data_IF_007528337176
#
_entry.id   IF_007528337176
#
_cell.length_a   1.000
_cell.length_b   1.000
_cell.length_c   1.000
_cell.angle_alpha   90.00
_cell.angle_beta   90.00
_cell.angle_gamma   90.00
#
_symmetry.space_group_name_H-M   'P 1'
#
loop_
_entity.id
_entity.type
_entity.pdbx_description
1 polymer ?
#
# COMPACT_ATOMS: atom_id res chain seq x y z
N UNK A 1 7.78 8.84 6.18
CA UNK A 1 7.90 7.21 6.37
C UNK A 1 7.17 6.88 4.76
N UNK A 2 7.62 5.73 4.01
CA UNK A 2 6.98 5.07 2.73
C UNK A 2 6.01 4.76 3.14
N UNK A 3 4.80 4.76 2.79
CA UNK A 3 3.71 3.85 3.06
C UNK A 3 3.24 3.08 1.80
N UNK A 4 2.55 2.27 2.04
CA UNK A 4 2.05 0.88 0.90
C UNK A 4 0.93 0.49 1.34
N UNK A 5 0.05 -0.09 0.43
CA UNK A 5 -1.04 -0.68 1.13
C UNK A 5 -1.27 -1.73 -0.07
N UNK A 6 -2.16 -3.24 1.49
CA UNK A 6 -2.26 -4.24 0.44
C UNK A 6 -3.47 -5.01 1.04
N UNK A 7 -4.77 -4.68 0.28
CA UNK A 7 -5.90 -5.24 0.29
C UNK A 7 -6.68 -5.78 -0.53
N UNK A 8 -7.66 -6.15 -0.08
CA UNK A 8 -8.88 -7.60 -0.99
C UNK A 8 -8.00 -8.56 -1.07
N UNK A 9 -7.67 -8.97 0.03
CA UNK A 9 -7.05 -10.82 0.38
C UNK A 9 -4.97 -10.02 0.23
N UNK A 10 -4.35 -11.19 -0.32
CA UNK A 10 -2.90 -11.98 -0.08
C UNK A 10 -3.09 -10.82 -1.55
N UNK A 11 -3.58 -10.73 -2.99
CA UNK A 11 -2.83 -10.79 -4.44
C UNK A 11 -2.28 -9.63 -4.39
N UNK A 12 -1.45 -8.64 -3.67
CA UNK A 12 -0.81 -7.71 -3.59
C UNK A 12 0.52 -8.10 -2.81
N UNK A 13 0.88 -9.00 -1.74
CA UNK A 13 1.33 -8.80 -0.74
C UNK A 13 2.92 -9.19 -1.50
N UNK A 14 3.05 -9.62 -2.59
CA UNK A 14 4.13 -9.82 -3.33
C UNK A 14 5.05 -8.75 -3.74
N UNK A 15 3.99 -7.68 -4.36
CA UNK A 15 4.26 -6.53 -4.64
C UNK A 15 4.84 -5.70 -3.49
N UNK A 16 4.10 -6.13 -2.49
CA UNK A 16 4.11 -5.11 -1.14
C UNK A 16 5.79 -5.56 -0.78
N UNK A 17 6.11 -6.70 -0.47
CA UNK A 17 7.29 -7.55 -0.70
C UNK A 17 8.11 -6.91 -1.49
N UNK A 18 8.12 -6.47 -2.96
CA UNK A 18 8.95 -6.51 -4.03
C UNK A 18 9.38 -4.50 -3.57
N UNK A 19 8.54 -3.96 -3.70
CA UNK A 19 8.60 -2.39 -2.97
C UNK A 19 9.68 -2.41 -1.32
N UNK A 20 8.86 -2.85 -0.34
CA UNK A 20 10.00 -2.88 0.31
C UNK A 20 11.27 -3.44 0.20
N UNK A 21 11.57 -4.35 -0.49
CA UNK A 21 13.15 -4.52 -0.42
C UNK A 21 13.79 -3.65 -2.06
N UNK A 22 13.18 -2.80 -2.88
CA UNK A 22 13.70 -2.38 -3.49
C UNK A 22 14.16 -0.96 -2.86
N UNK A 23 13.01 -0.65 -1.58
CA UNK A 23 13.38 0.74 -0.82
C UNK A 23 15.21 0.32 -0.03
N UNK A 24 14.92 -0.66 0.43
CA UNK A 24 16.22 -1.68 1.27
C UNK A 24 17.13 -1.44 0.72
N UNK A 25 16.82 -1.69 -0.72
CA UNK A 25 18.20 -1.69 -1.67
C UNK A 25 19.06 -0.47 -1.88
N UNK A 26 18.12 0.49 -2.01
CA UNK A 26 18.57 1.77 -2.22
C UNK A 26 19.11 2.48 -1.07
N UNK A 27 18.83 1.88 -0.17
CA UNK A 27 19.32 2.05 1.57
C UNK A 27 18.35 3.63 2.14
N UNK A 28 17.17 4.12 1.60
CA UNK A 28 16.29 4.54 2.19
C UNK A 28 16.03 4.67 3.99
N UNK A 29 16.20 5.98 4.56
CA UNK A 29 16.47 6.00 5.94
C UNK A 29 15.13 6.06 6.64
N UNK A 30 13.83 6.06 5.56
CA UNK A 30 12.86 6.44 6.90
C UNK A 30 11.88 4.82 6.72
N UNK A 31 11.27 4.75 7.85
CA UNK A 31 10.37 3.93 8.11
C UNK A 31 9.52 3.26 6.87
N UNK A 32 9.75 1.85 7.14
CA UNK A 32 8.67 1.27 6.24
C UNK A 32 7.52 0.78 6.28
N UNK A 33 6.00 1.34 6.38
CA UNK A 33 4.98 1.23 6.33
C UNK A 33 3.96 0.16 5.44
N UNK A 34 3.60 -0.94 5.81
CA UNK A 34 2.61 -1.42 5.14
C UNK A 34 1.03 -1.47 5.67
N UNK A 35 0.02 -0.58 5.42
CA UNK A 35 -0.90 -0.89 6.10
C UNK A 35 -1.88 -2.34 5.07
N UNK A 36 -2.95 -2.76 5.87
CA UNK A 36 -3.57 -4.13 5.36
C UNK A 36 -4.39 -3.88 6.08
N UNK A 37 -5.44 -4.45 5.10
CA UNK A 37 -6.98 -4.08 5.37
C UNK A 37 -7.01 -6.19 6.25
N UNK A 38 -8.56 -6.32 7.27
CA UNK A 38 -8.66 -7.16 7.60
C UNK A 38 -8.35 -8.53 6.75
N UNK A 39 -8.67 -8.79 6.13
CA UNK A 39 -8.51 -10.21 5.40
C UNK A 39 -7.30 -10.72 4.20
N UNK A 40 -6.45 -9.70 4.94
CA UNK A 40 -5.06 -10.01 4.44
C UNK A 40 -4.74 -11.17 5.85
N UNK A 41 -4.56 -12.44 4.99
CA UNK A 41 -4.21 -13.61 6.04
C UNK A 41 -3.13 -13.47 7.17
N UNK A 42 -3.07 -13.92 8.40
CA UNK A 42 -2.39 -13.53 9.34
C UNK A 42 -0.76 -14.27 8.95
N UNK A 43 -0.65 -15.13 7.71
CA UNK A 43 0.65 -16.04 7.59
C UNK A 43 1.13 -14.92 6.27
N UNK A 44 0.44 -13.88 5.69
CA UNK A 44 0.84 -12.59 5.18
C UNK A 44 1.45 -11.57 5.54
N UNK A 45 0.57 -11.37 6.40
CA UNK A 45 0.87 -10.43 7.37
C UNK A 45 2.62 -10.99 8.08
N UNK A 46 2.59 -12.19 8.29
CA UNK A 46 3.84 -12.06 8.95
C UNK A 46 4.98 -12.16 7.62
N UNK A 47 4.87 -12.52 6.85
CA UNK A 47 6.33 -12.24 5.43
C UNK A 47 6.08 -10.54 5.73
N UNK A 48 5.34 -9.82 5.78
CA UNK A 48 5.64 -8.41 5.48
C UNK A 48 5.78 -7.86 6.79
N UNK A 49 5.84 -8.22 7.92
CA UNK A 49 6.55 -7.74 9.40
C UNK A 49 8.18 -8.03 9.19
N UNK A 50 8.48 -8.93 8.26
CA UNK A 50 9.82 -9.16 7.76
C UNK A 50 10.47 -8.15 7.49
N UNK A 51 10.06 -7.32 7.00
CA UNK A 51 10.12 -6.56 5.52
C UNK A 51 10.13 -4.87 5.89
N UNK A 52 8.50 -4.66 6.57
CA UNK A 52 8.49 -3.54 7.01
C UNK A 52 8.60 -3.38 8.04
N UNK A 53 8.97 -1.99 8.43
CA UNK A 53 9.14 -1.72 10.32
C UNK A 53 7.86 -1.63 10.78
N UNK A 54 6.56 -1.51 10.09
CA UNK A 54 5.77 -1.45 10.68
C UNK A 54 4.26 -1.94 9.94
N UNK A 55 3.57 -2.71 10.15
CA UNK A 55 2.32 -3.48 9.55
C UNK A 55 1.23 -3.26 10.09
N UNK A 56 0.33 -2.17 9.40
CA UNK A 56 -0.62 -1.78 10.26
C UNK A 56 -2.19 -2.26 10.17
N UNK A 57 -2.74 -2.94 10.65
CA UNK A 57 -4.30 -2.87 10.17
C UNK A 57 -5.18 -1.74 9.82
N UNK A 58 -5.26 -1.70 8.67
CA UNK A 58 -6.64 -0.65 8.63
C UNK A 58 -8.17 -1.03 8.21
N UNK A 59 -9.14 0.13 8.39
CA UNK A 59 -10.68 -0.42 7.69
C UNK A 59 -10.51 0.29 6.66
N UNK A 60 -11.82 -0.69 5.74
CA UNK A 60 -11.83 -0.66 4.29
C UNK A 60 -12.51 0.96 4.25
N UNK A 61 -12.14 1.60 3.54
CA UNK A 61 -12.77 2.88 2.86
C UNK A 61 -13.68 2.46 1.30
N UNK A 62 -15.05 2.33 1.50
CA UNK A 62 -16.04 1.95 0.89
C UNK A 62 -16.90 3.00 0.11
N UNK A 63 -16.84 3.46 -0.86
CA UNK A 63 -17.77 4.65 -1.74
C UNK A 63 -18.06 4.02 -2.82
N UNK A 64 -19.34 4.33 -3.22
CA UNK A 64 -20.06 3.64 -4.44
C UNK A 64 -19.44 4.74 -5.62
N UNK A 65 -18.86 3.96 -6.64
CA UNK A 65 -18.29 4.86 -7.44
C UNK A 65 -19.74 4.99 -9.07
N UNK A 66 -19.51 6.11 -9.60
CA UNK A 66 -20.38 5.69 -10.75
C UNK A 66 -19.80 4.67 -11.69
N UNK A 67 -20.29 4.18 -12.54
CA UNK A 67 -20.19 3.34 -13.46
C UNK A 67 -19.35 3.90 -14.44
N UNK A 68 -18.26 3.25 -14.68
CA UNK A 68 -17.53 3.39 -16.02
C UNK A 68 -18.29 3.41 -17.09
N UNK A 69 -17.40 3.92 -17.93
CA UNK A 69 -18.19 4.14 -19.87
C UNK A 69 -17.95 2.95 -20.19
N UNK A 70 -17.06 2.72 -19.58
CA UNK A 70 -16.92 1.19 -21.12
C UNK A 70 -17.00 -0.21 -20.39
N UNK A 71 -17.60 -1.24 -20.64
CA UNK A 71 -17.69 -2.73 -20.39
C UNK A 71 -16.05 -2.88 -20.09
N UNK A 72 -15.19 -2.63 -20.99
CA UNK A 72 -13.83 -2.89 -20.52
C UNK A 72 -13.34 -2.33 -19.13
N UNK A 73 -12.96 -1.26 -18.98
CA UNK A 73 -12.64 -0.55 -17.78
C UNK A 73 -13.74 -0.97 -16.36
N UNK A 74 -15.01 -1.54 -17.07
CA UNK A 74 -15.96 -2.08 -15.91
C UNK A 74 -15.16 -3.23 -15.09
N UNK A 75 -15.04 -4.62 -16.00
CA UNK A 75 -14.40 -5.59 -16.01
C UNK A 75 -13.03 -5.58 -15.30
N UNK A 76 -12.47 -4.57 -15.19
CA UNK A 76 -11.18 -4.15 -14.61
C UNK A 76 -11.09 -3.48 -13.58
N UNK A 77 -12.30 -2.82 -12.83
CA UNK A 77 -11.89 -2.12 -12.15
C UNK A 77 -13.38 -2.15 -10.79
N UNK A 78 -14.21 -3.04 -11.62
CA UNK A 78 -15.69 -2.98 -10.57
C UNK A 78 -15.40 -3.44 -9.48
N UNK A 79 -14.84 -4.51 -9.33
CA UNK A 79 -14.31 -5.68 -8.08
C UNK A 79 -13.60 -4.64 -7.38
N UNK A 80 -12.86 -3.59 -7.36
CA UNK A 80 -12.36 -3.04 -6.51
C UNK A 80 -11.89 -1.60 -6.17
N UNK A 81 -12.42 -0.86 -7.25
CA UNK A 81 -12.66 0.73 -7.63
C UNK A 81 -13.02 0.97 -6.38
N UNK A 82 -14.53 0.87 -5.95
CA UNK A 82 -15.37 1.27 -4.69
C UNK A 82 -14.41 1.54 -3.25
N UNK A 83 -13.47 0.15 -3.28
CA UNK A 83 -12.33 0.12 -1.89
C UNK A 83 -11.14 0.81 -2.35
N UNK A 84 -10.75 1.53 -3.60
CA UNK A 84 -9.60 2.16 -3.99
C UNK A 84 -9.48 3.28 -3.12
N UNK A 85 -10.21 3.52 -1.54
CA UNK A 85 -10.29 5.04 -1.22
C UNK A 85 -9.55 4.65 0.35
N UNK A 86 -9.38 3.04 0.38
CA UNK A 86 -9.19 2.38 1.64
C UNK A 86 -7.42 2.75 1.65
N UNK A 87 -6.83 3.30 0.75
CA UNK A 87 -5.48 3.91 0.72
C UNK A 87 -5.38 5.19 0.96
N UNK A 88 -6.09 6.09 1.57
CA UNK A 88 -6.43 7.41 2.75
C UNK A 88 -6.42 7.64 4.14
N UNK A 89 -6.33 6.43 4.19
CA UNK A 89 -6.00 6.07 5.59
C UNK A 89 -4.56 5.95 6.36
N UNK A 90 -3.70 6.53 4.61
CA UNK A 90 -1.88 6.82 5.25
C UNK A 90 -2.14 8.41 5.42
N UNK A 91 -3.55 9.04 5.86
CA UNK A 91 -3.72 10.57 6.33
C UNK A 91 -3.83 10.03 7.93
N UNK A 92 -3.99 9.08 8.48
CA UNK A 92 -4.23 9.01 9.76
C UNK A 92 -2.88 8.55 10.56
N UNK A 93 -1.59 8.53 9.67
CA UNK A 93 -0.52 7.81 10.10
C UNK A 93 -0.08 9.34 11.46
N UNK A 94 -0.74 9.83 11.78
CA UNK A 94 -0.13 11.07 12.54
C UNK A 94 0.96 11.32 13.36
N UNK A 95 1.55 9.52 13.34
CA UNK A 95 2.44 9.13 14.21
C UNK A 95 3.99 10.03 13.56
N UNK A 96 3.74 10.13 11.92
CA UNK A 96 4.64 10.56 11.14
C UNK A 96 4.48 12.18 10.46
N UNK A 97 5.65 13.00 10.57
CA UNK A 97 5.65 14.15 10.08
C UNK A 97 4.82 14.47 8.47
N UNK A 98 5.33 13.89 7.68
CA UNK A 98 5.36 13.11 6.11
C UNK A 98 4.96 12.00 5.97
N UNK A 99 4.46 11.74 5.07
CA UNK A 99 3.56 9.90 4.24
C UNK A 99 4.40 10.43 2.94
N UNK A 100 4.97 9.53 2.36
CA UNK A 100 5.06 9.20 1.07
C UNK A 100 4.59 7.96 0.19
N UNK A 101 3.30 7.99 -0.25
CA UNK A 101 2.40 7.03 -0.25
C UNK A 101 2.98 6.22 -2.24
N UNK A 102 3.54 4.73 -1.87
CA UNK A 102 3.91 4.09 -3.02
C UNK A 102 3.04 2.82 -3.56
N UNK A 103 2.66 2.59 -4.35
CA UNK A 103 1.81 1.50 -4.94
C UNK A 103 2.87 0.28 -4.75
N UNK A 104 1.67 -0.69 -4.70
CA UNK A 104 2.50 -2.48 -4.31
C UNK A 104 2.68 -2.47 -5.84
N UNK A 105 2.44 -2.02 -6.40
CA UNK A 105 2.85 -2.34 -8.11
C UNK A 105 4.34 -1.60 -8.64
N UNK A 106 5.03 -1.02 -7.48
CA UNK A 106 6.10 -0.29 -7.87
C UNK A 106 7.43 -1.36 -7.84
N UNK A 107 8.54 -0.51 -8.27
CA UNK A 107 9.73 -0.87 -7.77
C UNK A 107 10.77 0.30 -7.70
N UNK A 108 11.42 0.85 -6.49
CA UNK A 108 12.33 1.87 -6.59
C UNK A 108 13.54 1.42 -7.09
N UNK A 109 14.16 2.08 -7.79
CA UNK A 109 15.55 2.00 -8.80
C UNK A 109 16.59 2.75 -8.29
N UNK A 110 16.47 3.99 -7.56
CA UNK A 110 17.49 5.35 -6.70
C UNK A 110 16.48 5.10 -5.87
N UNK A 111 17.43 6.22 -5.02
CA UNK A 111 17.26 6.47 -3.59
C UNK A 111 16.47 7.69 -3.89
N UNK A 112 15.29 7.95 -3.27
CA UNK A 112 14.28 8.84 -3.63
C UNK A 112 14.01 9.83 -2.03
N UNK A 113 14.64 9.73 -1.13
CA UNK A 113 15.04 10.06 0.15
C UNK A 113 14.53 11.75 -0.31
N UNK A 114 15.13 12.26 -0.87
CA UNK A 114 14.75 14.14 -1.32
C UNK A 114 13.43 14.24 -1.17
N UNK A 115 12.73 13.75 -1.51
CA UNK A 115 11.21 13.50 -1.97
C UNK A 115 10.53 14.24 -0.53
N UNK A 116 11.15 14.06 0.63
CA UNK A 116 11.16 14.29 1.98
C UNK A 116 10.69 15.38 2.57
N UNK A 117 12.15 16.40 1.79
CA UNK A 117 12.71 17.79 2.11
C UNK A 117 11.61 18.63 1.52
#
# INVERSE_FOLDING_TARGET
AWVTLVMLGDGYAAGALAVAQSLRMVQTKYDLVCMVTPDVTHPTRRHLCVMYDHVIEVPYIQHRCRKLWSEKQSRMYDDWIEFSFTKWNCLNLVQYERVMFIDADMVVKVNSDDLFE
#
